data_IF_937313392172
#
_entry.id   IF_937313392172
#
_cell.length_a   1.000
_cell.length_b   1.000
_cell.length_c   1.000
_cell.angle_alpha   90.00
_cell.angle_beta   90.00
_cell.angle_gamma   90.00
#
_symmetry.space_group_name_H-M   'P 1'
#
loop_
_entity.id
_entity.type
_entity.pdbx_description
1 polymer ?
#
# COMPACT_ATOMS: atom_id res chain seq x y z
N UNK A 1 8.87 20.63 4.17
CA UNK A 1 8.77 19.23 4.45
C UNK A 1 7.95 18.60 3.31
N UNK A 2 8.19 17.59 2.24
CA UNK A 2 7.15 16.94 1.66
C UNK A 2 7.06 16.11 2.38
N UNK A 3 5.79 15.96 3.04
CA UNK A 3 5.57 14.55 3.70
C UNK A 3 4.69 13.35 2.66
N UNK A 4 5.63 12.49 3.45
CA UNK A 4 5.08 11.00 2.98
C UNK A 4 3.39 10.83 3.01
N UNK A 5 2.65 10.45 2.10
CA UNK A 5 1.50 9.85 2.24
C UNK A 5 1.51 8.38 3.57
N UNK A 6 2.44 7.68 2.82
CA UNK A 6 2.43 6.08 3.15
C UNK A 6 3.73 6.08 4.05
N UNK A 7 3.67 5.22 4.78
CA UNK A 7 4.48 4.50 5.96
C UNK A 7 5.50 3.25 5.73
N UNK A 8 6.62 2.81 6.00
CA UNK A 8 6.73 1.31 6.43
C UNK A 8 5.44 0.55 7.22
N UNK A 9 5.23 -0.10 6.54
CA UNK A 9 4.24 -1.82 7.05
C UNK A 9 2.94 -1.04 6.46
N UNK A 10 2.70 -0.03 5.75
CA UNK A 10 1.27 0.37 4.98
C UNK A 10 0.85 -1.12 4.37
N UNK A 11 -0.20 -1.09 4.30
CA UNK A 11 -1.06 -2.40 3.46
C UNK A 11 -1.51 -1.65 2.18
N UNK A 12 -1.39 -1.65 0.95
CA UNK A 12 -1.75 -1.15 -0.12
C UNK A 12 -2.52 -1.95 -1.29
N UNK A 13 -2.92 -1.10 -2.18
CA UNK A 13 -3.16 -1.92 -3.63
C UNK A 13 -2.39 -1.50 -4.16
N UNK A 14 -2.20 -2.02 -5.39
CA UNK A 14 -1.23 -1.32 -6.39
C UNK A 14 -1.63 -2.49 -7.77
N UNK A 15 -1.17 -1.58 -8.86
CA UNK A 15 -1.87 -2.32 -10.01
C UNK A 15 -3.26 -2.66 -10.11
N UNK A 16 -3.94 -2.34 -9.57
CA UNK A 16 -5.89 -2.24 -10.07
C UNK A 16 -6.27 -2.98 -8.52
N UNK A 17 -4.99 -3.86 -8.17
CA UNK A 17 -6.22 -5.32 -7.79
C UNK A 17 -4.96 -6.26 -6.74
N UNK A 18 -3.58 -5.88 -6.58
CA UNK A 18 -2.54 -6.74 -6.04
C UNK A 18 -2.56 -6.19 -4.66
N UNK A 19 -2.33 -6.73 -3.97
CA UNK A 19 -2.17 -6.77 -2.05
C UNK A 19 -0.68 -6.54 -1.87
N UNK A 20 -0.33 -5.10 -1.47
CA UNK A 20 1.37 -5.39 -0.77
C UNK A 20 1.32 -4.57 0.34
N UNK A 21 2.71 -4.73 0.79
CA UNK A 21 3.22 -3.87 2.10
C UNK A 21 4.29 -3.31 1.47
N UNK A 22 4.20 -1.85 2.12
CA UNK A 22 5.34 -1.04 2.06
C UNK A 22 6.09 -1.35 2.95
N UNK A 23 7.54 -1.56 2.10
CA UNK A 23 9.26 -2.11 2.83
C UNK A 23 10.18 -1.44 3.31
N UNK A 24 9.63 0.38 2.16
CA UNK A 24 10.92 1.30 2.28
C UNK A 24 9.95 2.78 1.43
N UNK A 25 10.47 3.66 2.35
CA UNK A 25 10.08 4.94 1.72
C UNK A 25 11.28 5.94 0.84
N UNK A 26 11.01 6.26 0.06
CA UNK A 26 11.99 6.98 -0.60
C UNK A 26 11.34 8.77 -0.71
N UNK A 27 12.37 9.54 -0.26
CA UNK A 27 12.38 11.08 -0.67
C UNK A 27 11.43 11.95 -1.90
N UNK A 28 11.52 11.07 -3.00
CA UNK A 28 10.81 11.00 -4.01
C UNK A 28 9.56 11.05 -4.78
N UNK A 29 8.49 10.28 -3.19
CA UNK A 29 7.40 9.98 -3.24
C UNK A 29 7.03 8.63 -3.95
N UNK A 30 8.57 7.95 -4.01
CA UNK A 30 8.55 6.42 -4.86
C UNK A 30 8.18 5.54 -3.07
N UNK A 31 7.89 3.98 -2.90
CA UNK A 31 7.71 3.21 -2.51
C UNK A 31 7.91 1.80 -3.02
N UNK A 32 8.86 1.20 -2.15
CA UNK A 32 9.15 -0.26 -2.24
C UNK A 32 8.32 -0.69 -1.90
N UNK A 33 7.40 -1.49 -2.68
CA UNK A 33 6.46 -2.62 -1.99
C UNK A 33 6.36 -3.92 -2.17
N UNK A 34 6.55 -4.62 -1.27
CA UNK A 34 6.66 -6.14 -1.28
C UNK A 34 5.14 -6.68 -1.83
N UNK A 35 4.72 -7.27 -2.77
CA UNK A 35 3.95 -7.73 -3.59
C UNK A 35 3.77 -8.95 -2.99
N UNK A 36 2.55 -9.48 -2.72
CA UNK A 36 2.42 -11.21 -2.05
C UNK A 36 1.96 -12.11 -3.36
N UNK A 37 1.40 -11.31 -4.29
CA UNK A 37 1.18 -12.32 -5.50
C UNK A 37 2.59 -12.81 -6.53
N UNK A 38 3.92 -12.30 -6.10
CA UNK A 38 4.60 -12.79 -6.96
C UNK A 38 5.77 -12.99 -5.97
N UNK A 39 5.61 -12.49 -4.46
CA UNK A 39 6.64 -12.86 -3.57
C UNK A 39 7.72 -12.05 -4.04
N UNK A 40 7.78 -11.08 -4.10
CA UNK A 40 8.68 -10.12 -4.71
C UNK A 40 8.39 -8.01 -4.15
N UNK A 41 9.72 -7.85 -4.20
CA UNK A 41 9.62 -6.31 -4.41
C UNK A 41 9.60 -5.64 -5.43
N UNK A 42 8.71 -4.47 -5.83
CA UNK A 42 8.62 -3.58 -6.91
C UNK A 42 8.59 -1.73 -6.42
N UNK A 43 8.61 -0.90 -7.28
CA UNK A 43 9.15 0.17 -6.95
C UNK A 43 7.60 1.10 -7.49
N UNK A 44 6.80 1.53 -6.45
CA UNK A 44 6.12 2.05 -7.41
C UNK A 44 5.89 4.04 -7.19
N UNK A 45 5.54 4.67 -7.55
CA UNK A 45 5.26 5.85 -7.02
C UNK A 45 3.69 6.10 -6.21
N UNK A 46 3.85 7.14 -5.55
CA UNK A 46 2.75 7.43 -4.64
C UNK A 46 1.42 7.61 -5.72
N UNK A 47 1.41 7.87 -6.04
CA UNK A 47 0.17 7.95 -7.69
C UNK A 47 -0.60 6.68 -8.16
N UNK A 48 0.46 5.01 -7.57
CA UNK A 48 -0.11 4.24 -8.27
C UNK A 48 -0.22 3.28 -7.21
N UNK A 49 -0.21 3.53 -5.83
CA UNK A 49 -0.72 3.27 -4.72
C UNK A 49 -1.66 3.97 -3.79
N UNK A 50 -2.90 2.77 -3.58
CA UNK A 50 -4.16 3.06 -2.80
C UNK A 50 -3.77 2.33 -1.60
N UNK A 51 -4.42 3.18 -0.36
CA UNK A 51 -4.77 2.27 1.09
C UNK A 51 -5.29 1.01 0.88
N UNK A 52 -5.08 -0.10 1.73
CA UNK A 52 -5.99 -1.21 1.59
C UNK A 52 -6.52 -0.68 2.69
N UNK A 53 -8.16 -0.46 2.36
CA UNK A 53 -9.25 -0.33 3.35
C UNK A 53 -9.88 -1.48 3.71
N UNK A 54 -9.86 -2.36 4.59
CA UNK A 54 -10.86 -3.00 5.09
C UNK A 54 -11.82 -3.02 5.19
N UNK A 55 -13.30 -2.65 4.17
CA UNK A 55 -14.74 -2.61 5.07
C UNK A 55 -15.11 -3.49 5.81
N UNK A 56 -15.19 -3.33 6.82
CA UNK A 56 -15.38 -4.32 7.72
C UNK A 56 -16.89 -4.04 8.40
N UNK A 57 -17.87 -3.57 7.48
CA UNK A 57 -18.99 -3.61 7.97
C UNK A 57 -19.77 -4.92 8.73
N UNK A 58 -19.07 -4.64 9.99
CA UNK A 58 -19.98 -5.30 11.06
C UNK A 58 -21.54 -4.92 11.39
N UNK A 59 -21.89 -5.84 10.25
CA UNK A 59 -23.35 -6.00 10.55
C UNK A 59 -23.90 -6.71 11.90
N UNK A 60 -24.14 -5.45 13.01
CA UNK A 60 -24.67 -5.88 14.31
C UNK A 60 -26.13 -6.41 13.85
N UNK A 61 -25.84 -7.70 14.29
CA UNK A 61 -26.91 -8.24 13.80
C UNK A 61 -28.06 -8.11 15.06
N UNK A 62 -29.48 -7.57 15.51
CA UNK A 62 -30.39 -7.37 15.57
C UNK A 62 -30.73 -8.35 16.69
#
# INVERSE_FOLDING_TARGET
MNKLKYNFGNIVVVEDSLVGVIVKCWEDKTYDVYVRSWSGVSSYPEVAIEPFIYDKVLEDEN
#
